data_IF_465882236549
#
_entry.id   IF_465882236549
#
_cell.length_a   1.000
_cell.length_b   1.000
_cell.length_c   1.000
_cell.angle_alpha   90.00
_cell.angle_beta   90.00
_cell.angle_gamma   90.00
#
_symmetry.space_group_name_H-M   'P 1'
#
loop_
_entity.id
_entity.type
_entity.pdbx_description
1 polymer ?
#
# COMPACT_ATOMS: atom_id res chain seq x y z
N UNK A 1 10.30 21.40 -38.95
CA UNK A 1 10.61 22.32 -38.36
C UNK A 1 9.81 23.25 -37.32
N UNK A 2 9.10 23.38 -35.85
CA UNK A 2 8.77 24.39 -34.94
C UNK A 2 9.32 24.25 -33.92
N UNK A 3 10.15 24.54 -33.04
CA UNK A 3 10.68 24.16 -32.34
C UNK A 3 10.03 24.75 -30.95
N UNK A 4 9.91 23.23 -30.21
CA UNK A 4 9.66 23.45 -28.74
C UNK A 4 10.86 24.00 -27.66
N UNK A 5 10.27 25.16 -27.16
CA UNK A 5 11.21 26.40 -26.97
C UNK A 5 11.02 25.79 -25.50
N UNK A 6 11.89 25.97 -25.13
CA UNK A 6 12.31 24.95 -23.58
C UNK A 6 12.14 26.15 -22.30
N UNK A 7 11.22 25.28 -21.99
CA UNK A 7 10.87 26.10 -21.10
C UNK A 7 11.90 26.68 -20.17
N UNK A 8 12.52 27.54 -19.24
CA UNK A 8 13.95 28.08 -19.15
C UNK A 8 13.92 27.51 -17.83
N UNK A 9 14.77 27.11 -17.34
CA UNK A 9 15.38 26.11 -15.72
C UNK A 9 14.82 27.89 -15.01
N UNK A 10 13.83 27.07 -14.35
CA UNK A 10 13.99 27.66 -12.62
C UNK A 10 14.83 26.97 -12.01
N UNK A 11 15.36 27.41 -10.88
CA UNK A 11 16.49 27.36 -10.39
C UNK A 11 15.76 26.27 -8.99
N UNK A 12 16.60 25.73 -8.37
CA UNK A 12 16.13 25.10 -7.38
C UNK A 12 15.07 25.86 -6.24
N UNK A 13 14.23 25.39 -6.12
CA UNK A 13 13.46 26.20 -5.71
C UNK A 13 13.85 26.35 -4.17
N UNK A 14 13.27 27.26 -3.28
CA UNK A 14 13.51 27.55 -1.85
C UNK A 14 13.33 26.39 -0.92
N UNK A 15 12.87 25.33 -1.32
CA UNK A 15 13.21 23.63 -0.38
C UNK A 15 14.18 23.04 -0.86
N UNK A 16 14.59 22.23 -0.07
CA UNK A 16 15.84 20.99 -0.21
C UNK A 16 14.96 19.92 -0.33
N UNK A 17 15.05 18.77 -1.40
CA UNK A 17 14.11 17.63 -1.15
C UNK A 17 15.05 16.41 -0.14
N UNK A 18 14.57 15.50 0.36
CA UNK A 18 14.98 14.75 1.54
C UNK A 18 14.50 13.46 1.29
N UNK A 19 15.23 12.21 1.30
CA UNK A 19 14.24 10.90 1.04
C UNK A 19 15.03 9.95 2.04
N UNK A 20 14.09 9.62 3.12
CA UNK A 20 14.51 8.52 4.32
C UNK A 20 13.84 7.56 3.54
N UNK A 21 14.93 6.23 3.13
CA UNK A 21 15.05 5.22 2.69
C UNK A 21 16.62 4.48 2.90
N UNK A 22 16.51 2.69 2.03
CA UNK A 22 17.36 2.40 1.91
C UNK A 22 17.96 2.99 0.21
N UNK A 23 19.64 3.81 0.40
CA UNK A 23 19.70 4.14 -0.47
C UNK A 23 19.84 3.67 -1.99
N UNK A 24 20.15 2.10 -1.70
CA UNK A 24 20.60 0.82 -2.50
C UNK A 24 18.90 0.67 -3.24
N UNK A 25 17.89 0.84 -2.61
CA UNK A 25 16.86 0.44 -3.21
C UNK A 25 16.57 0.95 -4.42
N UNK A 26 15.65 0.47 -5.43
CA UNK A 26 15.43 0.92 -6.49
C UNK A 26 14.68 1.68 -6.40
N UNK A 27 13.19 1.88 -5.42
CA UNK A 27 12.46 2.82 -4.95
C UNK A 27 13.04 4.48 -4.80
N UNK A 28 14.17 4.44 -4.11
CA UNK A 28 14.59 5.54 -3.52
C UNK A 28 15.54 6.17 -5.11
N UNK A 29 16.20 4.97 -5.60
CA UNK A 29 16.93 5.47 -7.02
C UNK A 29 16.14 5.95 -8.07
N UNK A 30 15.02 5.74 -8.39
CA UNK A 30 13.63 6.05 -9.24
C UNK A 30 13.40 7.48 -9.07
N UNK A 31 13.01 7.71 -7.51
CA UNK A 31 12.66 9.06 -6.94
C UNK A 31 13.80 9.96 -7.15
N UNK A 32 15.19 9.69 -6.83
CA UNK A 32 15.87 10.57 -7.13
C UNK A 32 16.15 11.13 -8.76
N UNK A 33 16.15 9.91 -9.18
CA UNK A 33 16.00 9.87 -10.47
C UNK A 33 14.95 11.24 -11.27
N UNK A 34 13.62 11.09 -10.55
CA UNK A 34 12.65 11.91 -11.34
C UNK A 34 13.26 13.24 -10.71
N UNK A 35 13.40 13.57 -9.47
CA UNK A 35 14.12 14.63 -9.06
C UNK A 35 14.66 15.21 -9.82
N UNK A 36 16.00 14.87 -10.46
CA UNK A 36 16.74 15.55 -11.23
C UNK A 36 16.29 15.72 -12.57
N UNK A 37 15.28 15.04 -13.04
CA UNK A 37 14.90 15.18 -14.15
C UNK A 37 13.93 16.20 -14.24
N UNK A 38 13.09 16.79 -13.08
CA UNK A 38 12.02 17.27 -12.77
C UNK A 38 12.22 18.99 -12.48
N UNK A 39 14.03 18.97 -12.30
CA UNK A 39 14.59 20.30 -11.88
C UNK A 39 14.46 20.45 -10.90
N UNK A 40 13.89 19.94 -9.75
CA UNK A 40 13.85 19.92 -7.84
C UNK A 40 15.17 19.54 -7.11
N UNK A 41 16.74 19.40 -7.89
CA UNK A 41 17.84 19.18 -7.73
C UNK A 41 18.01 17.93 -6.79
N UNK A 42 19.14 17.42 -6.44
CA UNK A 42 19.23 15.62 -6.35
C UNK A 42 18.86 15.75 -4.71
N UNK A 43 17.91 14.80 -4.54
CA UNK A 43 17.68 14.34 -3.06
C UNK A 43 18.67 13.87 -2.04
N UNK A 44 18.72 14.63 -0.79
CA UNK A 44 19.38 13.90 -0.19
C UNK A 44 19.01 12.49 0.44
N UNK A 45 20.18 11.59 0.52
CA UNK A 45 19.16 10.00 1.48
C UNK A 45 20.02 9.87 2.72
N UNK A 46 18.78 9.61 3.41
CA UNK A 46 18.87 9.67 5.35
C UNK A 46 18.36 7.82 5.05
N UNK A 47 19.03 7.24 5.50
CA UNK A 47 19.67 5.87 5.47
C UNK A 47 18.20 5.90 6.73
N UNK A 48 17.46 4.56 6.58
CA UNK A 48 16.84 3.90 7.74
C UNK A 48 17.65 3.26 8.84
N UNK A 49 18.44 2.92 7.89
CA UNK A 49 19.77 2.17 9.66
C UNK A 49 20.19 2.98 10.09
N UNK A 50 20.67 4.30 9.76
CA UNK A 50 21.30 5.21 10.44
C UNK A 50 20.10 5.65 11.42
N UNK A 51 19.67 6.14 10.88
CA UNK A 51 17.91 6.12 12.11
C UNK A 51 17.82 5.34 13.14
N UNK A 52 17.87 4.07 12.12
CA UNK A 52 17.08 2.87 13.90
C UNK A 52 18.04 2.73 14.44
N UNK A 53 19.56 3.45 14.38
CA UNK A 53 21.36 2.90 15.01
C UNK A 53 20.78 4.17 16.03
N UNK A 54 20.66 5.36 15.48
CA UNK A 54 20.98 6.85 16.14
C UNK A 54 19.99 6.98 16.61
N UNK A 55 18.62 6.95 16.99
CA UNK A 55 17.43 6.73 17.42
C UNK A 55 16.92 7.98 16.86
N UNK A 56 17.02 8.70 15.85
CA UNK A 56 16.65 9.53 15.07
C UNK A 56 16.94 10.22 13.88
N UNK A 57 16.76 11.59 13.56
CA UNK A 57 17.13 12.00 12.52
C UNK A 57 16.52 13.97 12.73
N UNK A 58 17.03 14.89 12.80
CA UNK A 58 16.92 16.22 12.93
C UNK A 58 17.21 16.78 11.07
N UNK A 59 15.57 17.40 10.60
CA UNK A 59 15.44 18.12 9.39
C UNK A 59 15.70 19.67 9.58
N UNK A 60 16.15 20.26 8.80
CA UNK A 60 16.28 21.70 8.14
C UNK A 60 14.96 22.31 7.75
N UNK A 61 14.41 22.97 8.80
CA UNK A 61 13.09 23.84 8.19
C UNK A 61 12.32 23.85 6.77
N UNK A 62 13.95 24.04 5.76
CA UNK A 62 13.54 24.13 4.54
C UNK A 62 13.84 23.13 3.54
N UNK A 63 13.92 21.37 4.50
CA UNK A 63 13.66 20.10 3.84
C UNK A 63 12.30 20.03 3.76
N UNK A 64 12.30 19.37 2.46
CA UNK A 64 11.10 18.41 2.32
C UNK A 64 11.43 16.90 2.06
N UNK A 65 10.65 16.41 3.17
CA UNK A 65 11.04 14.87 3.77
C UNK A 65 9.97 13.83 3.25
N UNK A 66 10.45 12.80 2.78
CA UNK A 66 9.55 12.03 1.75
C UNK A 66 9.99 10.63 2.48
N UNK A 67 9.34 9.63 2.97
CA UNK A 67 9.79 8.80 3.95
C UNK A 67 8.89 7.66 2.59
N UNK A 68 10.33 6.48 2.56
CA UNK A 68 10.35 5.24 1.50
C UNK A 68 10.29 4.21 2.43
N UNK A 69 9.33 3.07 2.16
CA UNK A 69 9.77 1.74 2.74
C UNK A 69 10.70 1.17 3.30
N UNK A 70 11.29 0.62 4.02
CA UNK A 70 12.27 0.36 4.94
C UNK A 70 12.55 -1.36 4.46
N UNK A 71 11.62 -1.79 3.55
CA UNK A 71 11.86 -3.11 3.18
C UNK A 71 13.23 -3.20 1.89
N UNK A 72 13.00 -4.55 1.82
CA UNK A 72 14.03 -4.85 1.15
C UNK A 72 15.75 -4.93 1.33
N UNK A 73 15.76 -4.45 2.91
CA UNK A 73 17.67 -4.58 3.11
C UNK A 73 17.16 -5.27 4.42
N UNK A 74 18.18 -6.03 3.95
CA UNK A 74 18.22 -7.27 5.29
C UNK A 74 18.84 -6.97 6.79
N UNK A 75 19.99 -5.54 6.81
CA UNK A 75 20.06 -5.27 8.03
C UNK A 75 18.78 -4.21 8.41
N UNK A 76 18.27 -3.91 7.69
CA UNK A 76 16.97 -3.08 8.50
C UNK A 76 16.09 -3.93 9.04
N UNK A 77 15.60 -4.97 8.36
CA UNK A 77 14.85 -5.62 8.54
C UNK A 77 14.77 -6.47 9.70
N UNK A 78 16.67 -6.83 9.94
CA UNK A 78 16.64 -7.44 11.09
C UNK A 78 16.73 -6.22 12.21
N UNK A 79 16.93 -5.34 12.34
CA UNK A 79 16.51 -4.25 13.54
C UNK A 79 15.38 -3.70 13.51
N UNK A 80 14.43 -4.28 12.57
CA UNK A 80 13.08 -4.25 12.92
C UNK A 80 12.25 -5.01 13.31
N UNK A 81 12.71 -6.55 12.74
CA UNK A 81 11.68 -7.28 13.08
C UNK A 81 12.38 -8.32 14.55
N UNK A 82 13.98 -8.32 14.71
CA UNK A 82 14.36 -9.47 15.06
C UNK A 82 14.44 -10.87 14.96
N UNK A 83 14.45 -10.58 13.53
CA UNK A 83 14.45 -12.03 13.01
C UNK A 83 15.41 -12.53 12.22
N UNK A 84 16.69 -13.14 11.77
CA UNK A 84 17.64 -13.14 11.20
C UNK A 84 17.67 -13.76 9.76
N UNK A 85 16.39 -14.40 9.50
CA UNK A 85 16.49 -14.75 7.94
C UNK A 85 15.12 -13.99 7.91
N UNK A 86 15.28 -13.20 6.63
CA UNK A 86 14.36 -12.66 5.75
C UNK A 86 13.21 -13.08 5.05
N UNK A 87 13.04 -14.71 4.78
CA UNK A 87 12.57 -15.19 4.13
C UNK A 87 10.95 -15.38 5.34
N UNK A 88 11.37 -15.79 6.76
CA UNK A 88 10.43 -16.09 7.76
C UNK A 88 9.66 -14.94 7.51
N UNK A 89 7.95 -14.75 8.12
CA UNK A 89 6.85 -14.38 7.90
C UNK A 89 6.27 -13.70 9.34
N UNK A 90 7.02 -14.21 10.14
CA UNK A 90 6.78 -13.65 11.78
C UNK A 90 7.28 -12.20 12.28
N UNK A 91 7.17 -11.78 13.15
CA UNK A 91 7.71 -10.49 13.78
C UNK A 91 7.08 -9.34 13.69
N UNK A 92 5.94 -9.70 12.73
CA UNK A 92 5.64 -8.42 12.16
C UNK A 92 4.81 -7.49 12.91
N UNK A 93 4.49 -7.79 14.47
CA UNK A 93 4.23 -6.66 15.04
C UNK A 93 5.49 -6.53 16.15
N UNK A 94 7.00 -7.07 16.25
CA UNK A 94 7.78 -6.48 16.51
C UNK A 94 8.14 -5.01 15.54
N UNK A 95 8.35 -5.44 14.25
CA UNK A 95 8.54 -4.64 12.80
C UNK A 95 7.83 -3.52 13.03
N UNK A 96 6.50 -3.69 13.21
CA UNK A 96 5.51 -2.54 13.28
C UNK A 96 5.93 -1.39 14.48
N UNK A 97 5.94 -1.72 15.65
CA UNK A 97 6.77 -1.03 16.64
C UNK A 97 7.36 -0.28 16.55
N UNK A 98 8.64 -1.41 16.21
CA UNK A 98 9.69 -0.26 15.76
C UNK A 98 10.04 0.27 14.54
N UNK A 99 9.54 0.40 13.85
CA UNK A 99 9.27 1.06 12.71
C UNK A 99 8.23 2.48 13.06
N UNK A 100 7.32 2.26 13.89
CA UNK A 100 6.73 3.39 14.23
C UNK A 100 7.61 4.22 15.29
N UNK A 101 8.51 3.65 16.08
CA UNK A 101 9.44 4.53 17.26
C UNK A 101 10.01 4.81 15.80
N UNK A 102 10.72 4.80 14.70
CA UNK A 102 11.63 5.14 13.87
C UNK A 102 11.04 6.06 13.07
N UNK A 103 9.68 6.20 12.87
CA UNK A 103 8.90 7.52 11.90
C UNK A 103 8.88 8.30 13.05
N UNK A 104 8.25 7.61 14.57
CA UNK A 104 8.18 8.95 15.73
C UNK A 104 9.71 10.10 16.00
N UNK A 105 10.52 9.06 16.00
CA UNK A 105 11.65 9.87 16.30
C UNK A 105 12.06 10.72 14.96
N UNK A 106 11.78 11.07 14.08
CA UNK A 106 12.06 12.25 13.03
C UNK A 106 11.35 13.24 13.79
N UNK A 107 12.67 14.53 13.34
CA UNK A 107 11.66 16.07 13.67
C UNK A 107 11.85 16.71 12.86
N UNK A 108 11.38 17.93 12.92
CA UNK A 108 11.83 19.16 11.83
C UNK A 108 11.32 18.81 10.40
N UNK A 109 11.60 19.96 8.80
CA UNK A 109 10.87 19.49 7.83
C UNK A 109 10.13 19.55 7.96
N UNK A 110 9.10 19.84 6.39
CA UNK A 110 8.15 19.42 6.16
C UNK A 110 8.10 17.90 5.87
N UNK A 111 7.51 17.67 6.03
CA UNK A 111 6.82 16.07 5.68
C UNK A 111 5.55 15.32 5.00
N UNK A 112 5.95 14.62 4.12
CA UNK A 112 4.93 14.06 3.24
C UNK A 112 3.96 12.73 3.23
N UNK A 113 4.66 12.47 4.71
CA UNK A 113 4.09 11.18 5.23
C UNK A 113 3.60 11.32 6.78
N UNK A 114 2.68 11.36 7.25
CA UNK A 114 2.34 11.35 8.54
C UNK A 114 2.18 10.29 9.60
N UNK A 115 2.93 10.41 10.87
CA UNK A 115 3.59 9.58 11.37
C UNK A 115 1.96 8.82 12.22
N UNK A 116 0.71 9.49 12.31
CA UNK A 116 -0.98 9.52 12.21
C UNK A 116 -1.05 8.42 11.66
N UNK A 117 -1.05 8.88 10.58
CA UNK A 117 -1.59 7.81 9.43
C UNK A 117 -0.71 6.79 9.02
N UNK A 118 0.59 6.82 9.08
CA UNK A 118 1.40 5.33 8.97
C UNK A 118 1.13 4.39 10.23
N UNK A 119 0.77 4.69 10.99
CA UNK A 119 -0.05 3.99 12.01
C UNK A 119 -0.85 3.47 12.08
N UNK A 120 -1.84 4.10 11.09
CA UNK A 120 -3.08 3.23 10.60
C UNK A 120 -3.01 2.59 9.58
N UNK A 121 -2.23 2.91 8.44
CA UNK A 121 -1.74 2.16 7.13
C UNK A 121 -1.39 1.13 6.95
N UNK A 122 0.09 1.05 8.42
CA UNK A 122 0.58 -0.53 8.67
C UNK A 122 0.22 -1.77 9.23
N UNK A 123 -1.26 -0.78 9.97
CA UNK A 123 -2.33 -2.14 10.54
C UNK A 123 -3.19 -2.21 9.93
N UNK A 124 -3.34 -3.40 9.20
CA UNK A 124 -4.97 -3.63 8.61
C UNK A 124 -6.71 -3.24 9.00
N UNK A 125 -5.99 -3.87 10.64
CA UNK A 125 -7.71 -3.56 11.16
C UNK A 125 -7.79 -2.14 11.38
N UNK A 126 -7.02 -1.41 11.70
CA UNK A 126 -7.21 0.17 11.81
C UNK A 126 -7.38 0.64 10.47
N UNK A 127 -6.55 0.24 9.93
CA UNK A 127 -6.89 1.14 7.96
C UNK A 127 -8.52 0.35 7.81
N UNK A 128 -9.35 -0.38 7.93
CA UNK A 128 -10.16 -1.34 7.36
C UNK A 128 -11.34 -0.33 8.12
N UNK A 129 -10.92 0.07 9.49
CA UNK A 129 -12.01 0.48 10.57
C UNK A 129 -12.25 1.79 9.94
N UNK A 130 -11.09 2.45 10.14
CA UNK A 130 -11.14 3.79 9.51
C UNK A 130 -11.63 4.17 8.20
N UNK A 131 -11.56 2.92 7.35
CA UNK A 131 -12.45 3.11 5.93
C UNK A 131 -14.01 2.87 5.93
N UNK A 132 -14.29 2.02 6.78
CA UNK A 132 -15.45 1.59 6.83
C UNK A 132 -16.15 2.84 7.86
N UNK A 133 -15.67 3.37 8.81
CA UNK A 133 -16.53 4.68 9.71
C UNK A 133 -16.84 5.46 8.42
N UNK A 134 -15.74 5.87 7.62
CA UNK A 134 -15.57 6.63 6.63
C UNK A 134 -16.82 6.30 5.64
N UNK A 135 -17.24 5.50 5.23
CA UNK A 135 -18.42 4.33 4.45
C UNK A 135 -17.51 4.35 2.70
N UNK A 136 -16.09 4.18 3.38
CA UNK A 136 -15.26 3.42 1.86
C UNK A 136 -15.64 2.29 1.96
N UNK A 137 -16.28 1.49 0.40
CA UNK A 137 -16.66 0.23 1.28
C UNK A 137 -15.42 -0.75 1.06
N UNK A 138 -15.90 -1.74 2.70
CA UNK A 138 -14.27 -2.82 2.43
C UNK A 138 -15.05 -3.89 2.73
N UNK A 139 -14.13 -5.09 2.63
CA UNK A 139 -14.72 -6.85 2.81
C UNK A 139 -15.29 -6.54 4.47
N UNK A 140 -16.90 -7.02 4.64
CA UNK A 140 -16.96 -7.64 6.29
C UNK A 140 -15.58 -8.15 6.54
N UNK A 141 -14.84 -7.68 7.80
CA UNK A 141 -14.39 -8.25 8.96
C UNK A 141 -14.43 -7.60 10.20
N UNK A 142 -14.87 -9.29 10.88
CA UNK A 142 -14.59 -9.20 12.49
C UNK A 142 -13.99 -8.69 13.27
N UNK A 143 -12.88 -8.61 12.90
CA UNK A 143 -11.40 -8.37 13.45
C UNK A 143 -11.28 -6.50 13.25
N UNK A 144 -11.72 -5.82 12.49
CA UNK A 144 -12.01 -4.59 12.02
C UNK A 144 -11.69 -3.75 13.30
N UNK A 145 -10.81 -2.79 13.36
CA UNK A 145 -10.66 -1.62 14.44
C UNK A 145 -10.03 -2.58 15.66
N UNK A 146 -9.79 -3.80 15.45
CA UNK A 146 -9.17 -4.92 16.87
C UNK A 146 -10.35 -5.11 17.69
N UNK A 147 -11.53 -4.91 17.16
CA UNK A 147 -13.16 -5.39 17.90
C UNK A 147 -12.76 -6.86 18.64
N UNK A 148 -11.90 -7.62 17.79
CA UNK A 148 -11.82 -9.16 18.10
C UNK A 148 -10.60 -9.40 18.14
N UNK A 149 -10.31 -9.95 19.17
CA UNK A 149 -8.70 -10.25 19.26
C UNK A 149 -8.43 -11.93 18.81
N UNK A 150 -7.96 -12.36 17.94
CA UNK A 150 -7.71 -14.08 17.39
C UNK A 150 -6.32 -14.67 18.15
N UNK A 151 -6.39 -15.21 19.36
CA UNK A 151 -5.54 -15.99 19.61
C UNK A 151 -4.93 -16.97 18.55
N UNK A 152 -5.80 -17.31 17.70
CA UNK A 152 -5.43 -18.95 17.20
C UNK A 152 -6.31 -19.50 16.01
N UNK A 153 -6.46 -20.18 15.68
CA UNK A 153 -7.35 -21.20 14.66
C UNK A 153 -8.57 -21.55 15.31
N UNK A 154 -8.94 -21.74 16.71
CA UNK A 154 -9.44 -21.97 16.79
C UNK A 154 -11.13 -20.54 17.24
N UNK A 155 -9.82 -19.68 17.65
CA UNK A 155 -10.63 -18.33 16.91
C UNK A 155 -11.54 -18.44 15.98
N UNK A 156 -10.47 -18.57 15.01
CA UNK A 156 -10.56 -18.53 13.09
C UNK A 156 -11.95 -19.43 13.11
N UNK A 157 -11.79 -20.84 13.71
CA UNK A 157 -13.03 -21.65 13.24
C UNK A 157 -14.69 -21.03 14.02
N UNK A 158 -14.09 -19.93 15.07
CA UNK A 158 -15.43 -20.02 16.03
C UNK A 158 -15.71 -18.82 15.13
N UNK A 159 -15.32 -17.45 14.72
CA UNK A 159 -15.49 -16.42 14.07
C UNK A 159 -15.85 -16.59 12.54
N UNK A 160 -15.42 -17.62 11.70
CA UNK A 160 -15.99 -18.21 10.51
C UNK A 160 -17.77 -18.60 10.91
N UNK A 161 -17.88 -19.48 11.39
CA UNK A 161 -19.44 -19.67 12.22
C UNK A 161 -19.97 -19.04 12.60
N UNK A 162 -19.70 -17.96 13.48
CA UNK A 162 -20.68 -17.17 13.82
C UNK A 162 -20.81 -16.10 13.45
N UNK A 163 -19.65 -15.11 12.35
CA UNK A 163 -20.43 -14.64 10.92
C UNK A 163 -20.74 -15.43 9.57
N UNK A 164 -21.31 -16.45 10.02
CA UNK A 164 -21.31 -17.10 8.50
C UNK A 164 -20.69 -16.66 7.39
N UNK A 165 -19.15 -17.09 7.53
CA UNK A 165 -18.12 -17.00 6.64
C UNK A 165 -17.48 -17.98 6.21
N UNK A 166 -17.60 -18.49 5.09
CA UNK A 166 -17.13 -19.90 4.70
C UNK A 166 -16.09 -20.02 3.96
N UNK A 167 -15.66 -19.00 3.65
CA UNK A 167 -14.35 -18.36 2.70
C UNK A 167 -13.95 -16.75 3.72
N UNK A 168 -12.65 -17.09 3.70
CA UNK A 168 -12.12 -15.86 4.87
C UNK A 168 -10.67 -15.77 4.53
N UNK A 169 -10.11 -14.58 4.11
CA UNK A 169 -8.74 -14.08 4.21
C UNK A 169 -8.32 -14.25 5.64
N UNK A 170 -7.47 -14.32 6.05
CA UNK A 170 -6.91 -14.87 7.33
C UNK A 170 -5.25 -13.87 6.65
N UNK A 171 -5.08 -12.59 7.83
CA UNK A 171 -4.09 -11.77 7.23
C UNK A 171 -3.00 -11.38 8.44
N UNK A 172 -1.71 -11.96 8.47
CA UNK A 172 -0.81 -11.05 9.57
C UNK A 172 -1.32 -9.68 9.75
N UNK A 173 -1.70 -8.47 10.78
CA UNK A 173 -1.94 -7.13 10.53
C UNK A 173 -1.37 -6.30 10.01
N UNK A 174 0.19 -6.32 10.42
CA UNK A 174 1.01 -5.87 9.72
C UNK A 174 2.23 -6.31 8.30
N UNK A 175 1.57 -7.58 8.20
CA UNK A 175 2.16 -8.19 7.19
C UNK A 175 2.45 -7.26 5.56
N UNK A 176 3.24 -7.30 4.68
CA UNK A 176 3.31 -7.02 3.10
C UNK A 176 3.51 -7.83 2.59
N UNK A 177 3.18 -7.67 0.67
CA UNK A 177 3.67 -8.86 -0.13
C UNK A 177 2.73 -9.99 -0.13
N UNK A 178 1.43 -10.19 0.60
CA UNK A 178 1.15 -10.78 0.69
C UNK A 178 1.75 -12.40 1.54
N UNK A 179 3.06 -12.03 2.65
CA UNK A 179 3.58 -12.74 2.93
C UNK A 179 2.62 -13.15 4.36
N UNK A 180 2.12 -14.80 4.72
CA UNK A 180 1.61 -15.17 5.73
C UNK A 180 0.29 -15.25 5.54
N UNK A 181 -0.26 -14.74 4.26
CA UNK A 181 -1.83 -14.52 3.77
C UNK A 181 -2.54 -15.86 3.59
N UNK A 182 -3.24 -16.19 4.35
CA UNK A 182 -4.25 -17.42 4.11
C UNK A 182 -5.49 -17.13 3.55
N UNK A 183 -5.82 -17.73 2.26
CA UNK A 183 -7.29 -17.71 1.82
C UNK A 183 -7.94 -18.96 2.23
N UNK A 184 -8.83 -18.95 3.03
CA UNK A 184 -8.68 -20.52 4.09
C UNK A 184 -10.51 -20.62 3.41
N UNK A 185 -10.94 -21.95 3.68
CA UNK A 185 -12.29 -21.97 2.93
C UNK A 185 -12.93 -23.60 3.58
N UNK A 186 -13.92 -23.27 3.82
CA UNK A 186 -14.68 -24.89 4.66
C UNK A 186 -15.90 -25.36 3.93
N UNK A 187 -15.98 -26.11 3.40
CA UNK A 187 -16.83 -26.53 2.49
C UNK A 187 -18.54 -26.93 4.03
N UNK A 188 -19.63 -26.90 3.03
CA UNK A 188 -20.48 -27.62 3.56
C UNK A 188 -20.54 -28.90 4.80
N UNK A 189 -19.32 -29.82 4.03
CA UNK A 189 -19.38 -30.76 5.00
C UNK A 189 -18.22 -30.70 6.23
N UNK A 190 -17.74 -29.66 6.31
CA UNK A 190 -16.67 -29.17 7.11
C UNK A 190 -15.59 -29.17 6.49
N UNK A 191 -15.14 -29.87 5.47
CA UNK A 191 -13.95 -30.22 4.50
C UNK A 191 -13.18 -28.37 4.61
N UNK A 192 -12.20 -28.40 4.96
CA UNK A 192 -10.88 -27.21 5.25
C UNK A 192 -9.80 -27.26 3.79
N UNK A 193 -9.50 -25.69 3.35
CA UNK A 193 -8.58 -26.10 2.67
C UNK A 193 -8.03 -24.21 2.71
N UNK A 194 -7.02 -24.12 2.99
CA UNK A 194 -5.75 -23.10 2.98
C UNK A 194 -5.13 -22.59 1.57
N UNK A 195 -4.99 -21.67 1.04
CA UNK A 195 -4.39 -21.49 0.22
C UNK A 195 -3.30 -20.10 0.57
N UNK A 196 -2.08 -20.45 0.60
CA UNK A 196 -0.64 -19.41 1.13
C UNK A 196 0.30 -19.97 0.02
N UNK A 197 1.21 -18.90 0.41
CA UNK A 197 3.02 -18.81 -0.03
C UNK A 197 3.59 -19.28 1.36
N UNK A 198 2.86 -19.44 2.56
CA UNK A 198 3.49 -20.00 3.60
C UNK A 198 4.01 -21.66 3.38
N UNK A 199 5.65 -21.43 3.79
CA UNK A 199 5.95 -23.47 3.57
C UNK A 199 6.51 -23.20 5.37
N UNK A 200 6.48 -24.20 5.73
CA UNK A 200 6.27 -24.60 6.79
C UNK A 200 7.79 -25.46 7.02
N UNK A 201 8.94 -25.20 7.67
CA UNK A 201 10.26 -25.92 7.49
C UNK A 201 9.65 -27.53 8.96
N UNK A 202 10.19 -28.04 8.11
CA UNK A 202 10.64 -29.10 9.23
C UNK A 202 11.44 -28.86 10.26
N UNK A 203 12.60 -27.81 10.26
CA UNK A 203 13.12 -27.88 11.42
C UNK A 203 12.51 -27.14 12.96
N UNK A 204 12.40 -28.12 13.84
CA UNK A 204 12.00 -27.98 14.82
C UNK A 204 11.81 -29.02 15.85
N UNK A 205 11.74 -29.26 17.29
CA UNK A 205 11.62 -30.16 18.17
C UNK A 205 10.33 -30.19 18.58
N UNK A 206 9.60 -30.89 19.44
CA UNK A 206 8.36 -31.53 19.95
C UNK A 206 7.97 -30.33 20.72
N UNK A 207 8.93 -29.26 20.79
CA UNK A 207 8.14 -27.80 21.49
C UNK A 207 8.58 -26.32 21.08
N UNK A 208 9.00 -26.48 19.62
CA UNK A 208 8.99 -25.58 19.01
C UNK A 208 8.15 -25.23 18.26
N UNK A 209 7.62 -23.93 17.90
CA UNK A 209 6.60 -23.43 17.02
C UNK A 209 7.18 -23.68 15.41
N UNK A 210 6.27 -23.99 14.93
CA UNK A 210 6.49 -23.78 13.05
C UNK A 210 7.38 -23.00 12.70
N UNK A 211 8.77 -23.04 12.33
CA UNK A 211 9.36 -22.16 11.38
C UNK A 211 8.75 -21.45 10.19
N UNK A 212 7.79 -20.62 10.22
CA UNK A 212 7.39 -20.41 8.83
C UNK A 212 7.77 -19.40 7.56
N UNK A 213 8.11 -19.67 6.22
CA UNK A 213 9.04 -18.71 5.34
C UNK A 213 7.91 -18.44 4.07
N UNK A 214 7.82 -16.96 3.80
CA UNK A 214 7.27 -17.09 2.79
C UNK A 214 8.25 -17.60 1.14
N UNK A 215 7.69 -18.18 0.82
CA UNK A 215 8.31 -19.27 -0.21
C UNK A 215 8.08 -18.76 -1.93
N UNK A 216 7.08 -17.24 -1.63
CA UNK A 216 6.70 -16.85 -3.28
C UNK A 216 6.01 -17.85 -3.80
N UNK A 217 5.81 -19.44 -3.47
CA UNK A 217 4.97 -20.23 -3.85
C UNK A 217 4.08 -20.39 -3.71
N UNK A 218 2.72 -20.22 -4.35
CA UNK A 218 1.47 -20.95 -3.92
C UNK A 218 1.18 -22.15 -3.51
N UNK A 219 0.61 -22.71 -2.32
CA UNK A 219 0.45 -23.85 -1.94
C UNK A 219 -0.61 -24.43 -1.47
N UNK A 220 -1.64 -25.24 -0.76
CA UNK A 220 -2.57 -25.73 -0.74
C UNK A 220 -2.29 -26.78 0.23
N UNK A 221 -2.90 -26.28 1.78
CA UNK A 221 -3.26 -27.01 2.54
C UNK A 221 -4.59 -27.43 2.71
N UNK A 222 -4.92 -29.16 2.97
CA UNK A 222 -5.96 -29.81 3.69
C UNK A 222 -6.09 -30.23 4.93
N UNK A 223 -4.56 -30.40 5.39
CA UNK A 223 -4.77 -31.27 7.03
C UNK A 223 -5.34 -30.09 7.64
N UNK A 224 -5.95 -29.72 8.53
CA UNK A 224 -6.80 -29.01 9.86
C UNK A 224 -5.32 -28.84 10.55
N UNK A 225 -4.57 -29.46 10.99
CA UNK A 225 -3.68 -29.74 12.08
C UNK A 225 -2.34 -28.94 11.46
N UNK A 226 -1.98 -28.84 10.04
CA UNK A 226 -1.02 -28.09 9.44
C UNK A 226 -1.77 -26.47 9.04
N UNK A 227 -3.17 -26.33 8.96
CA UNK A 227 -3.46 -24.72 8.54
C UNK A 227 -3.55 -24.81 10.22
N UNK A 228 -4.00 -25.39 11.44
CA UNK A 228 -3.76 -24.30 12.81
C UNK A 228 -2.47 -24.22 13.06
N UNK A 229 -1.63 -24.72 12.68
CA UNK A 229 -0.23 -24.77 12.82
C UNK A 229 0.55 -23.48 12.24
N UNK A 230 0.00 -23.01 11.50
CA UNK A 230 0.36 -21.88 10.46
C UNK A 230 -0.25 -20.53 11.09
N UNK A 231 -1.72 -21.21 11.29
CA UNK A 231 -2.29 -19.57 11.68
C UNK A 231 -1.94 -19.57 13.18
N UNK A 232 -1.80 -20.25 14.13
CA UNK A 232 -1.17 -20.25 15.52
C UNK A 232 -0.24 -19.41 15.89
N UNK A 233 0.68 -20.00 15.02
CA UNK A 233 2.13 -19.12 14.79
C UNK A 233 2.22 -17.48 14.28
N UNK A 234 0.81 -17.24 13.87
CA UNK A 234 1.37 -15.91 12.88
C UNK A 234 0.11 -15.08 14.37
N UNK A 235 -0.47 -15.77 15.07
CA UNK A 235 -1.36 -15.25 15.97
C UNK A 235 -0.68 -14.18 16.76
N UNK A 236 0.47 -14.57 17.22
CA UNK A 236 1.52 -13.80 17.98
C UNK A 236 1.53 -12.37 17.49
N UNK A 237 1.36 -12.08 16.15
CA UNK A 237 1.77 -10.91 15.67
C UNK A 237 0.43 -10.20 15.57
N UNK A 238 -0.74 -11.00 15.43
CA UNK A 238 -2.10 -10.50 15.55
C UNK A 238 -2.91 -10.33 14.03
N UNK A 239 -4.02 -10.99 13.77
CA UNK A 239 -4.44 -11.19 12.72
C UNK A 239 -5.84 -10.14 12.10
N UNK A 240 -6.10 -10.50 11.07
CA UNK A 240 -7.35 -9.19 10.19
C UNK A 240 -7.60 -10.37 9.85
N UNK A 241 -8.89 -10.60 9.69
CA UNK A 241 -10.18 -11.70 9.39
C UNK A 241 -10.89 -11.08 8.40
N UNK A 242 -11.01 -11.26 6.88
CA UNK A 242 -12.01 -10.53 6.10
C UNK A 242 -12.57 -11.53 5.49
N UNK A 243 -13.71 -11.15 4.79
CA UNK A 243 -14.43 -11.83 3.87
C UNK A 243 -13.94 -12.14 2.84
N UNK A 244 -13.46 -13.21 2.04
CA UNK A 244 -13.14 -13.10 0.58
C UNK A 244 -14.30 -13.26 -0.04
N UNK A 245 -14.42 -12.35 -0.77
CA UNK A 245 -15.29 -11.81 -1.38
C UNK A 245 -14.79 -12.33 -3.11
N UNK A 246 -15.71 -13.16 -3.55
CA UNK A 246 -15.43 -13.44 -5.63
C UNK A 246 -15.36 -12.06 -6.20
N UNK A 247 -14.29 -11.56 -6.84
CA UNK A 247 -14.03 -11.18 -7.27
C UNK A 247 -14.06 -11.49 -9.20
N UNK A 248 -14.46 -10.68 -9.99
CA UNK A 248 -14.32 -10.01 -10.99
C UNK A 248 -13.05 -10.87 -11.98
N UNK A 249 -12.84 -11.04 -13.03
CA UNK A 249 -11.88 -12.04 -14.02
C UNK A 249 -11.56 -11.47 -15.06
N UNK A 250 -10.37 -11.14 -15.05
CA UNK A 250 -9.70 -10.15 -16.43
C UNK A 250 -9.19 -11.63 -17.15
N UNK A 251 -9.76 -11.97 -18.53
CA UNK A 251 -8.82 -12.82 -19.12
C UNK A 251 -8.64 -14.27 -18.54
N UNK A 252 -10.13 -14.63 -18.24
CA UNK A 252 -10.19 -15.82 -17.28
C UNK A 252 -8.85 -16.38 -16.35
N UNK A 253 -8.70 -15.00 -15.29
CA UNK A 253 -7.47 -14.61 -14.33
C UNK A 253 -8.07 -14.07 -12.91
N UNK A 254 -8.67 -14.03 -11.96
CA UNK A 254 -8.62 -13.25 -10.92
C UNK A 254 -8.51 -12.14 -10.78
N UNK A 255 -8.79 -11.13 -10.91
CA UNK A 255 -8.21 -9.59 -10.89
C UNK A 255 -8.73 -8.71 -10.08
N UNK A 256 -7.43 -8.04 -9.49
CA UNK A 256 -8.30 -6.47 -8.88
C UNK A 256 -7.02 -5.37 -9.91
N UNK A 257 -7.26 -4.11 -8.98
CA UNK A 257 -6.76 -2.90 -9.51
C UNK A 257 -5.71 -2.24 -8.37
N UNK A 258 -4.40 -1.95 -8.92
CA UNK A 258 -3.75 -1.03 -7.64
C UNK A 258 -3.62 0.35 -8.61
N UNK A 259 -4.63 1.35 -7.37
CA UNK A 259 -4.70 2.92 -8.15
C UNK A 259 -3.68 3.82 -7.41
N UNK A 260 -2.93 4.11 -8.03
CA UNK A 260 -1.95 5.33 -6.90
C UNK A 260 -2.56 6.43 -6.83
N UNK A 261 -2.71 6.99 -5.68
CA UNK A 261 -4.13 8.31 -5.29
C UNK A 261 -2.79 9.44 -4.30
N UNK A 262 -2.69 10.25 -5.46
CA UNK A 262 -1.25 11.33 -5.08
C UNK A 262 -2.24 12.69 -4.87
N UNK A 263 -2.03 13.43 -3.88
CA UNK A 263 -2.42 14.73 -3.47
C UNK A 263 -4.04 14.49 -3.67
N UNK A 264 -4.82 13.44 -2.93
CA UNK A 264 -5.77 13.28 -3.29
C UNK A 264 -6.51 12.74 -4.46
N UNK A 265 -5.99 12.22 -5.74
CA UNK A 265 -6.15 12.52 -7.00
C UNK A 265 -6.24 11.18 -6.93
N UNK A 266 -6.77 10.38 -8.05
CA UNK A 266 -6.37 9.16 -8.50
C UNK A 266 -5.39 9.52 -9.60
N UNK A 267 -4.00 8.79 -9.64
CA UNK A 267 -3.41 9.66 -10.95
C UNK A 267 -2.56 8.07 -11.57
N UNK A 268 -2.75 7.31 -11.18
CA UNK A 268 -2.13 5.47 -11.55
C UNK A 268 -3.38 4.71 -11.54
N UNK A 269 -3.05 3.62 -12.65
CA UNK A 269 -3.86 2.45 -12.19
C UNK A 269 -3.42 1.63 -12.88
N UNK A 270 -3.10 0.03 -12.17
CA UNK A 270 -2.53 -1.03 -13.43
C UNK A 270 -3.56 -2.21 -12.50
N UNK A 271 -4.00 -3.43 -13.51
CA UNK A 271 -4.84 -4.29 -13.38
C UNK A 271 -3.60 -5.25 -12.50
N UNK A 272 -3.62 -5.99 -11.82
CA UNK A 272 -2.84 -7.16 -11.25
C UNK A 272 -3.79 -8.28 -11.91
N UNK A 273 -3.51 -9.19 -12.21
CA UNK A 273 -4.15 -10.65 -12.65
C UNK A 273 -3.82 -11.98 -11.87
N UNK A 274 -4.18 -12.47 -11.60
CA UNK A 274 -3.58 -14.45 -10.87
C UNK A 274 -4.19 -15.65 -11.69
N UNK A 275 -3.73 -16.74 -11.34
CA UNK A 275 -4.62 -17.77 -11.01
C UNK A 275 -5.06 -18.61 -9.88
N UNK A 276 -4.11 -17.78 -8.78
CA UNK A 276 -4.91 -17.36 -7.36
C UNK A 276 -5.89 -16.52 -7.02
N UNK A 277 -6.53 -16.84 -5.47
CA UNK A 277 -7.20 -15.61 -4.94
C UNK A 277 -6.34 -14.34 -4.92
N UNK A 278 -5.17 -14.95 -4.43
CA UNK A 278 -4.21 -13.63 -4.28
C UNK A 278 -3.21 -13.20 -5.42
N UNK A 279 -3.72 -11.94 -5.89
CA UNK A 279 -3.23 -11.15 -6.82
C UNK A 279 -1.68 -10.49 -6.76
N UNK A 280 -1.52 -10.40 -5.80
CA UNK A 280 -0.11 -9.79 -5.69
C UNK A 280 0.93 -10.25 -6.85
N UNK A 281 1.94 -9.17 -7.44
CA UNK A 281 2.59 -9.53 -8.38
C UNK A 281 3.89 -10.09 -8.19
N UNK A 282 4.11 -10.07 -6.16
CA UNK A 282 5.41 -11.18 -5.69
C UNK A 282 5.09 -12.97 -5.77
N UNK A 283 3.45 -13.04 -6.08
CA UNK A 283 2.83 -14.59 -6.46
C UNK A 283 2.93 -14.74 -7.47
N UNK A 284 3.25 -14.41 -8.66
CA UNK A 284 3.45 -14.67 -9.84
C UNK A 284 1.98 -14.10 -10.66
N UNK A 285 1.73 -13.01 -10.29
CA UNK A 285 0.36 -11.62 -10.87
C UNK A 285 1.59 -11.55 -12.13
N UNK A 286 0.40 -11.01 -12.65
CA UNK A 286 0.89 -10.82 -13.94
C UNK A 286 0.07 -8.94 -14.38
N UNK A 287 0.36 -8.01 -15.14
CA UNK A 287 -0.04 -6.61 -15.26
C UNK A 287 -1.43 -7.19 -16.22
N UNK A 288 -2.64 -7.07 -16.47
CA UNK A 288 -3.37 -7.06 -17.12
C UNK A 288 -3.51 -6.19 -18.23
N UNK A 289 -4.20 -6.24 -19.01
CA UNK A 289 -4.85 -5.19 -20.08
C UNK A 289 -5.78 -3.95 -18.97
N UNK A 290 -5.98 -2.53 -18.59
CA UNK A 290 -6.47 -1.47 -18.62
C UNK A 290 -7.81 -1.12 -19.43
N UNK A 291 -7.32 -1.13 -20.37
CA UNK A 291 -8.59 -0.54 -21.26
C UNK A 291 -9.52 -1.54 -21.16
N UNK A 292 -9.09 -3.02 -21.97
CA UNK A 292 -10.31 -3.87 -21.48
C UNK A 292 -11.32 -3.89 -20.29
N UNK A 293 -10.26 -3.44 -19.25
CA UNK A 293 -11.02 -3.34 -17.67
C UNK A 293 -12.04 -2.07 -17.34
N UNK A 294 -11.65 -1.06 -18.26
CA UNK A 294 -11.80 0.35 -18.41
C UNK A 294 -13.26 0.32 -18.91
N UNK A 295 -13.08 -0.43 -20.42
CA UNK A 295 -14.71 -0.78 -21.32
C UNK A 295 -15.37 -1.85 -20.64
N UNK A 296 -14.99 -2.63 -19.43
CA UNK A 296 -15.55 -3.24 -18.97
C UNK A 296 -16.23 -3.17 -17.95
N UNK A 297 -15.79 -1.87 -16.95
CA UNK A 297 -16.71 -1.47 -15.98
C UNK A 297 -17.61 -0.40 -16.35
N UNK A 298 -17.00 0.45 -17.49
CA UNK A 298 -17.88 1.33 -18.21
C UNK A 298 -18.25 2.61 -17.41
N UNK A 299 -19.22 3.33 -17.22
CA UNK A 299 -19.30 4.18 -16.18
C UNK A 299 -18.96 4.62 -14.74
N UNK A 300 -18.97 2.60 -14.40
CA UNK A 300 -18.48 2.44 -12.96
C UNK A 300 -16.99 2.62 -12.77
N UNK A 301 -16.11 2.61 -14.20
CA UNK A 301 -14.97 2.94 -14.13
C UNK A 301 -14.61 4.46 -12.99
N UNK A 302 -15.40 5.22 -13.28
CA UNK A 302 -15.29 6.55 -12.52
C UNK A 302 -15.38 6.60 -10.62
N UNK A 303 -16.60 5.44 -10.65
CA UNK A 303 -17.00 5.53 -9.30
C UNK A 303 -15.44 4.62 -8.65
N UNK A 304 -15.13 3.74 -9.77
CA UNK A 304 -13.91 2.73 -8.92
C UNK A 304 -12.88 3.95 -8.54
N UNK A 305 -12.19 4.60 -9.13
CA UNK A 305 -11.80 6.31 -9.14
C UNK A 305 -11.90 7.02 -7.91
N UNK A 306 -13.48 7.31 -7.99
CA UNK A 306 -13.53 8.23 -6.50
C UNK A 306 -13.88 7.13 -5.33
N UNK A 307 -13.88 6.09 -4.97
CA UNK A 307 -13.82 4.80 -4.35
C UNK A 307 -12.28 5.40 -3.84
N UNK A 308 -11.42 5.00 -4.34
CA UNK A 308 -9.77 5.39 -3.87
C UNK A 308 -9.75 6.94 -3.50
N UNK A 309 -10.01 7.49 -4.21
CA UNK A 309 -9.92 8.90 -3.63
C UNK A 309 -10.73 9.50 -2.45
N UNK A 310 -12.00 8.36 -1.92
CA UNK A 310 -12.57 8.85 -0.74
C UNK A 310 -11.57 7.51 0.56
N UNK A 311 -11.17 6.68 -0.26
CA UNK A 311 -10.00 6.08 0.37
C UNK A 311 -8.34 6.67 0.84
N UNK A 312 -8.06 7.58 0.10
CA UNK A 312 -7.05 8.16 0.51
C UNK A 312 -7.65 9.41 1.06
N UNK A 313 -8.69 10.18 0.94
CA UNK A 313 -9.30 11.13 1.90
C UNK A 313 -9.25 11.35 3.45
N UNK A 314 -8.63 9.73 3.75
CA UNK A 314 -8.96 9.32 5.21
C UNK A 314 -7.68 9.19 5.65
N UNK A 315 -6.03 9.71 5.05
CA UNK A 315 -5.22 9.87 5.38
C UNK A 315 -4.75 11.43 4.97
N UNK A 316 -4.80 12.20 5.20
CA UNK A 316 -5.01 13.48 5.16
C UNK A 316 -3.34 13.89 5.41
N UNK A 317 -2.59 13.12 6.33
CA UNK A 317 -1.15 13.95 6.28
C UNK A 317 -0.52 12.82 5.78
N UNK A 318 -0.70 11.93 4.54
CA UNK A 318 0.08 11.52 3.58
C UNK A 318 -0.25 11.84 2.31
N UNK A 319 1.12 12.20 1.24
CA UNK A 319 0.67 12.80 -0.05
C UNK A 319 0.30 11.37 -0.69
N UNK A 320 1.09 10.22 -0.51
CA UNK A 320 0.45 9.66 -2.00
C UNK A 320 0.35 7.86 -1.06
N UNK A 321 -0.52 7.33 -1.43
CA UNK A 321 -1.08 6.00 -1.03
C UNK A 321 -1.57 5.03 -2.05
N UNK A 322 -0.98 3.69 -2.38
CA UNK A 322 -1.61 2.99 -2.82
C UNK A 322 -2.82 2.23 -2.39
N UNK A 323 -3.75 2.07 -3.39
CA UNK A 323 -5.38 1.55 -2.92
C UNK A 323 -5.34 0.32 -3.97
N UNK A 324 -5.48 -0.78 -3.26
CA UNK A 324 -5.64 -1.75 -3.45
C UNK A 324 -7.62 -2.35 -4.01
N UNK A 325 -7.76 -1.68 -4.90
CA UNK A 325 -9.33 -1.90 -4.98
C UNK A 325 -10.01 -3.56 -5.59
N UNK A 326 -10.75 -4.44 -5.13
CA UNK A 326 -10.90 -5.48 -5.29
C UNK A 326 -12.91 -5.15 -6.29
N UNK A 327 -12.65 -5.50 -7.64
CA UNK A 327 -14.10 -5.20 -8.28
C UNK A 327 -14.43 -6.74 -8.07
N UNK A 328 -15.98 -6.51 -7.39
CA UNK A 328 -16.95 -7.38 -7.93
C UNK A 328 -17.15 -8.22 -9.03
N UNK A 329 -17.79 -9.48 -9.07
CA UNK A 329 -18.14 -10.09 -10.34
C UNK A 329 -18.86 -9.46 -11.37
N UNK A 330 -18.54 -9.01 -12.83
CA UNK A 330 -18.93 -8.60 -13.91
C UNK A 330 -18.01 -6.82 -13.39
N UNK A 331 -17.58 -6.48 -12.93
CA UNK A 331 -16.83 -5.22 -12.87
C UNK A 331 -17.86 -4.30 -11.94
N UNK A 332 -19.39 -4.60 -11.18
CA UNK A 332 -20.21 -4.25 -11.42
C UNK A 332 -20.32 -2.58 -9.60
N UNK A 333 -18.98 -3.63 -8.96
CA UNK A 333 -18.87 -2.82 -7.73
C UNK A 333 -17.61 -3.21 -7.08
N UNK A 334 -17.13 -2.34 -6.35
CA UNK A 334 -15.74 -2.00 -6.22
C UNK A 334 -15.47 -1.79 -4.61
N UNK A 335 -14.74 -2.99 -3.80
CA UNK A 335 -14.43 -2.55 -2.28
C UNK A 335 -12.94 -2.80 -2.35
N UNK A 336 -12.44 -1.31 -1.23
CA UNK A 336 -10.69 -1.54 -0.89
C UNK A 336 -10.68 -2.92 -0.38
N UNK A 337 -9.79 -3.14 -0.57
CA UNK A 337 -8.91 -4.31 -0.04
C UNK A 337 -7.68 -4.43 0.86
N UNK A 338 -7.35 -3.33 0.46
CA UNK A 338 -5.80 -2.47 1.43
C UNK A 338 -5.26 -1.80 0.57
N UNK A 339 -4.93 -0.09 1.70
CA UNK A 339 -3.94 1.04 1.51
C UNK A 339 -2.86 0.65 1.55
N UNK A 340 -2.20 1.34 0.87
CA UNK A 340 -0.69 1.40 1.05
C UNK A 340 0.02 2.39 1.20
N UNK A 341 0.81 2.38 2.19
CA UNK A 341 2.10 4.35 2.60
C UNK A 341 2.57 3.88 1.22
N UNK A 342 3.20 4.99 0.96
CA UNK A 342 4.48 5.46 -0.09
C UNK A 342 3.81 5.06 -1.38
N UNK A 343 3.25 4.92 -1.58
CA UNK A 343 2.37 4.13 -3.23
C UNK A 343 2.97 2.94 -3.37
N UNK A 344 3.35 3.17 -4.25
CA UNK A 344 3.83 1.55 -5.25
C UNK A 344 4.99 1.90 -6.28
N UNK A 345 5.59 0.78 -6.26
CA UNK A 345 6.69 0.66 -7.22
C UNK A 345 5.71 0.11 -8.50
N UNK A 346 5.93 0.64 -9.24
CA UNK A 346 4.95 0.55 -10.91
C UNK A 346 6.01 1.33 -11.98
N UNK A 347 7.35 0.87 -12.14
CA UNK A 347 8.05 0.83 -13.53
C UNK A 347 7.16 1.20 -15.03
N UNK A 348 7.48 2.05 -15.44
CA UNK A 348 7.03 2.32 -16.90
C UNK A 348 5.84 2.34 -17.19
N UNK A 349 4.90 2.73 -15.62
CA UNK A 349 3.63 3.36 -15.62
C UNK A 349 3.44 4.48 -15.88
N UNK A 350 2.41 5.26 -16.76
CA UNK A 350 2.36 6.49 -16.97
C UNK A 350 1.02 6.80 -16.41
N UNK A 351 0.69 8.40 -15.94
CA UNK A 351 -0.59 8.29 -15.64
C UNK A 351 -2.05 8.17 -16.16
N UNK A 352 -3.14 8.44 -15.57
CA UNK A 352 -4.42 8.16 -16.43
C UNK A 352 -4.31 9.09 -17.51
N UNK A 353 -5.31 8.97 -18.72
CA UNK A 353 -5.23 9.95 -19.70
C UNK A 353 -6.48 10.84 -18.87
N UNK A 354 -6.27 11.99 -19.20
CA UNK A 354 -6.86 13.27 -19.04
C UNK A 354 -6.68 13.64 -17.16
N UNK A 355 -5.95 12.98 -16.73
CA UNK A 355 -5.44 13.52 -15.37
C UNK A 355 -4.74 14.31 -14.68
N UNK A 356 -4.62 14.67 -13.51
CA UNK A 356 -3.61 15.62 -13.31
C UNK A 356 -2.15 15.02 -13.41
N UNK A 357 -1.46 13.84 -14.01
CA UNK A 357 -1.10 13.30 -13.94
C UNK A 357 0.00 12.52 -15.35
N UNK A 358 -0.97 13.02 -16.23
CA UNK A 358 -1.11 12.32 -17.27
C UNK A 358 0.18 12.59 -18.15
N UNK A 359 1.08 11.54 -18.62
CA UNK A 359 2.09 11.17 -19.46
C UNK A 359 3.27 11.24 -18.15
N UNK A 360 3.10 11.82 -17.13
CA UNK A 360 3.72 11.23 -15.76
C UNK A 360 4.60 10.23 -15.18
N UNK A 361 5.29 9.72 -14.75
CA UNK A 361 5.69 8.66 -14.18
C UNK A 361 5.02 8.47 -12.17
N UNK A 362 5.16 7.64 -11.58
CA UNK A 362 4.59 7.50 -10.14
C UNK A 362 5.34 8.85 -9.54
N UNK A 363 6.35 8.89 -9.32
CA UNK A 363 7.10 9.78 -8.36
C UNK A 363 7.30 11.36 -8.90
N UNK A 364 7.52 11.39 -10.63
CA UNK A 364 7.18 12.54 -11.27
C UNK A 364 6.00 13.65 -10.88
N UNK A 365 4.97 12.62 -10.46
CA UNK A 365 3.92 13.10 -10.02
C UNK A 365 3.41 13.68 -8.78
N UNK A 366 4.06 12.84 -7.60
CA UNK A 366 4.34 13.43 -6.43
C UNK A 366 4.97 14.67 -6.49
N UNK A 367 6.33 14.88 -7.42
CA UNK A 367 7.34 16.09 -7.13
C UNK A 367 6.57 17.29 -7.70
N UNK A 368 5.73 17.46 -9.08
CA UNK A 368 4.44 18.39 -9.10
C UNK A 368 3.65 18.59 -8.27
N UNK A 369 2.66 17.32 -7.99
CA UNK A 369 2.12 17.61 -6.72
C UNK A 369 2.24 18.63 -5.50
N UNK A 370 3.38 18.37 -5.10
CA UNK A 370 4.32 18.97 -3.70
C UNK A 370 4.61 20.77 -4.14
N UNK A 371 5.12 20.55 -5.68
CA UNK A 371 5.42 22.01 -6.30
C UNK A 371 4.27 22.61 -6.39
N UNK A 372 2.99 22.16 -6.81
CA UNK A 372 1.60 22.88 -7.18
C UNK A 372 0.82 23.30 -5.90
N UNK A 373 1.05 22.70 -5.00
CA UNK A 373 0.62 23.11 -3.51
C UNK A 373 1.66 24.21 -3.11
N UNK A 374 3.23 24.21 -3.27
CA UNK A 374 3.80 25.19 -2.54
C UNK A 374 3.77 26.89 -3.29
N UNK A 375 3.31 26.55 -4.60
CA UNK A 375 2.63 27.71 -5.48
C UNK A 375 1.68 28.71 -4.89
N UNK A 376 2.33 29.87 -4.64
CA UNK A 376 1.11 31.16 -4.30
C UNK A 376 -0.14 31.09 -5.49
N UNK A 377 -1.34 30.79 -4.79
CA UNK A 377 -2.23 30.78 -5.81
C UNK A 377 -2.18 32.30 -7.24
N UNK A 378 -2.50 32.23 -8.45
CA UNK A 378 -2.80 33.25 -9.13
C UNK A 378 -2.90 34.81 -8.39
N UNK A 379 -2.84 35.37 -8.12
CA UNK A 379 -3.50 36.72 -8.13
C UNK A 379 -4.32 37.27 -8.77
N UNK A 380 -5.55 37.28 -8.28
CA UNK A 380 -6.50 37.53 -9.34
C UNK A 380 -6.23 39.08 -9.17
N UNK A 381 -6.07 39.33 -10.06
CA UNK A 381 -5.76 40.77 -11.27
C UNK A 381 -7.14 41.53 -11.03
N UNK A 382 -7.47 42.21 -10.33
CA UNK A 382 -8.82 43.14 -9.84
C UNK A 382 -8.91 43.41 -11.78
N UNK A 383 -10.21 42.75 -12.46
CA UNK A 383 -10.84 43.42 -13.78
C UNK A 383 -10.38 44.53 -13.85
N UNK A 384 -10.02 45.25 -14.60
CA UNK A 384 -10.19 47.01 -15.02
C UNK A 384 -11.55 47.01 -15.46
N UNK A 385 -12.12 48.08 -14.68
CA UNK A 385 -13.33 48.45 -14.41
C UNK A 385 -12.89 49.36 -15.99
N UNK A 386 -14.02 48.66 -16.92
CA UNK A 386 -14.21 49.56 -18.26
C UNK A 386 -15.05 50.94 -17.50
N UNK A 387 -14.42 51.56 -17.52
CA UNK A 387 -14.74 53.04 -17.29
C UNK A 387 -15.59 53.75 -18.80
N UNK A 388 -16.81 53.34 -18.84
CA UNK A 388 -17.39 54.09 -20.05
C UNK A 388 -17.35 55.62 -20.19
N UNK A 389 -16.90 56.32 -20.63
CA UNK A 389 -16.29 57.90 -21.14
C UNK A 389 -17.77 57.49 -21.74
N UNK A 390 -18.63 58.43 -21.92
CA UNK A 390 -19.53 59.13 -22.61
C UNK A 390 -18.55 60.24 -23.03
N UNK A 391 -19.14 60.21 -25.00
CA UNK A 391 -18.83 60.92 -25.82
C UNK A 391 -19.57 61.14 -26.89
#
# INVERSE_FOLDING_TARGET
MSGWSGAAGVGPGPYRWVVVGNGENRRVGLFVAAAETAGAGRPRVVEWRDVLRDGGHEFADDEIVRLESPGENAEVDRLLRDVGDPTRVEGSATWYARFLAAVGSLRGGLRLDGPADLAVLFDKRLCHARLDAAGVPVPPSPTSGRTLAVGGWDDVRAVMREHGMPRVFVKPAHGSSASGVLAVESSASGRLRATTSVEVSADGGPHTPPRLHNSLRVRRYADEREIAGIVDALAADGLHIERWLPKASAQGRSADLRVLVVAGRATHAVVRTSRFPMTNLHLGGARGDLTSVVDAAGDRWRQALDICEQAAACFPDTLCVGVDLLPAIGWRRFTVGEVNAFGDLLPRLTGLPGGPAEGLDTYTAQLAAVRNAMLPAPAHLPQARKDHARF
#
